data_IF_765528858185
#
_entry.id   IF_765528858185
#
_cell.length_a   1.000
_cell.length_b   1.000
_cell.length_c   1.000
_cell.angle_alpha   90.00
_cell.angle_beta   90.00
_cell.angle_gamma   90.00
#
_symmetry.space_group_name_H-M   'P 1'
#
loop_
_entity.id
_entity.type
_entity.pdbx_description
1 polymer ?
#
# COMPACT_ATOMS: atom_id res chain seq x y z
N UNK A 1 15.62 -29.16 -50.76
CA UNK A 1 15.26 -29.70 -49.49
C UNK A 1 16.19 -28.75 -48.60
N UNK A 2 16.18 -28.00 -47.87
CA UNK A 2 16.87 -27.02 -46.99
C UNK A 2 17.72 -27.80 -46.41
N UNK A 3 19.17 -26.84 -45.85
CA UNK A 3 20.04 -27.78 -45.13
C UNK A 3 20.30 -27.42 -44.00
N UNK A 4 20.70 -28.44 -43.12
CA UNK A 4 20.92 -28.30 -41.36
C UNK A 4 22.18 -27.22 -41.07
N UNK A 5 21.96 -26.42 -40.63
CA UNK A 5 22.96 -24.78 -40.14
C UNK A 5 23.50 -25.71 -38.65
N UNK A 6 24.36 -24.91 -38.15
CA UNK A 6 25.50 -25.03 -37.59
C UNK A 6 24.90 -24.43 -36.10
N UNK A 7 25.79 -25.05 -34.88
CA UNK A 7 26.09 -24.21 -33.63
C UNK A 7 25.45 -22.87 -33.57
N UNK A 8 24.82 -22.58 -32.25
CA UNK A 8 25.14 -21.41 -31.76
C UNK A 8 25.73 -21.98 -30.03
N UNK A 9 26.77 -21.21 -30.12
CA UNK A 9 28.11 -20.68 -28.82
C UNK A 9 27.41 -19.53 -28.47
N UNK A 10 28.07 -19.46 -26.80
CA UNK A 10 27.33 -18.39 -26.11
C UNK A 10 27.73 -16.98 -26.58
N UNK A 11 27.16 -16.03 -26.68
CA UNK A 11 27.82 -14.56 -26.97
C UNK A 11 27.24 -13.65 -26.15
N UNK A 12 27.10 -13.41 -25.01
CA UNK A 12 26.47 -11.77 -24.48
C UNK A 12 28.08 -10.58 -24.92
N UNK A 13 26.92 -9.85 -25.64
CA UNK A 13 27.23 -8.58 -26.19
C UNK A 13 27.61 -7.89 -25.09
N UNK A 14 28.43 -7.52 -24.44
CA UNK A 14 29.13 -6.39 -23.33
C UNK A 14 29.28 -5.05 -24.62
N UNK A 15 27.91 -4.19 -23.58
CA UNK A 15 28.45 -2.33 -24.64
C UNK A 15 29.64 -1.93 -23.83
N UNK A 16 31.01 -2.08 -24.42
CA UNK A 16 31.99 -1.38 -24.19
C UNK A 16 31.72 0.31 -24.47
N UNK A 17 31.09 1.31 -23.84
CA UNK A 17 31.55 2.77 -23.94
C UNK A 17 33.07 3.05 -23.65
N UNK A 18 34.05 3.50 -24.76
CA UNK A 18 34.94 4.12 -24.63
C UNK A 18 35.17 5.51 -24.59
N UNK A 19 34.74 6.28 -23.55
CA UNK A 19 35.10 7.18 -22.62
C UNK A 19 34.72 7.31 -21.52
N UNK A 20 35.73 6.16 -19.91
CA UNK A 20 35.38 6.51 -18.89
C UNK A 20 36.88 7.04 -18.06
N UNK A 21 36.62 8.73 -17.21
CA UNK A 21 38.25 8.84 -17.21
C UNK A 21 38.82 8.07 -15.37
N UNK A 22 39.63 7.37 -15.07
CA UNK A 22 40.33 6.83 -14.49
C UNK A 22 39.98 7.54 -13.16
N UNK A 23 38.58 7.98 -12.06
CA UNK A 23 39.22 8.53 -10.96
C UNK A 23 39.80 7.56 -10.05
N UNK A 24 40.93 8.08 -9.62
CA UNK A 24 42.10 7.70 -8.80
C UNK A 24 41.33 8.85 -7.43
N UNK A 25 40.69 7.76 -6.71
CA UNK A 25 40.56 7.67 -4.90
C UNK A 25 41.52 8.21 -4.50
N UNK A 26 41.68 9.34 -4.02
CA UNK A 26 42.42 9.81 -3.20
C UNK A 26 41.77 9.81 -1.63
N UNK A 27 42.42 9.69 -0.54
CA UNK A 27 42.08 9.52 0.66
C UNK A 27 41.45 11.05 1.01
N UNK A 28 39.91 10.35 1.95
CA UNK A 28 39.34 11.62 2.11
C UNK A 28 39.97 12.33 3.77
N UNK A 29 40.54 13.47 3.70
CA UNK A 29 40.62 14.35 4.78
C UNK A 29 39.41 14.19 5.73
N UNK A 30 40.07 14.45 6.89
CA UNK A 30 38.93 14.34 7.32
C UNK A 30 38.33 16.10 7.88
N UNK A 31 37.23 16.52 7.16
CA UNK A 31 36.59 17.75 7.81
C UNK A 31 35.73 17.45 8.94
N UNK A 32 36.30 18.05 9.96
CA UNK A 32 35.54 18.13 11.49
C UNK A 32 34.21 18.80 11.06
N UNK A 33 33.02 18.48 11.13
CA UNK A 33 31.82 18.58 10.55
C UNK A 33 30.69 18.80 12.33
N UNK A 34 30.77 19.73 12.77
CA UNK A 34 30.18 20.46 13.70
C UNK A 34 28.94 20.72 13.63
N UNK A 35 27.84 19.93 13.10
CA UNK A 35 26.57 20.40 12.94
C UNK A 35 25.69 19.01 13.52
N UNK A 36 24.52 19.18 14.03
CA UNK A 36 23.45 18.29 14.89
C UNK A 36 22.80 16.96 13.63
N UNK A 37 24.54 16.25 13.62
CA UNK A 37 23.97 14.03 12.86
C UNK A 37 22.44 13.86 13.64
N UNK A 38 21.08 13.81 13.12
CA UNK A 38 20.53 12.58 13.59
C UNK A 38 20.94 11.22 13.94
N UNK A 39 21.87 11.18 14.96
CA UNK A 39 22.76 10.02 14.61
C UNK A 39 21.68 8.85 15.44
N UNK A 40 20.87 7.64 14.41
CA UNK A 40 20.63 6.22 15.16
C UNK A 40 21.54 5.87 16.49
N UNK A 41 20.72 6.33 17.82
CA UNK A 41 21.17 6.08 18.79
C UNK A 41 20.94 4.06 19.10
N UNK A 42 21.79 3.13 19.16
CA UNK A 42 21.74 2.62 19.67
C UNK A 42 21.42 1.80 21.26
N UNK A 43 20.33 1.31 21.65
CA UNK A 43 19.86 1.49 22.98
C UNK A 43 20.07 -0.14 23.24
N UNK A 44 20.58 -0.92 24.30
CA UNK A 44 20.70 -2.29 24.79
C UNK A 44 19.44 -2.31 25.09
N UNK A 45 17.91 -3.77 24.69
CA UNK A 45 17.13 -3.93 24.89
C UNK A 45 17.23 -4.50 26.64
N UNK A 46 16.31 -3.54 27.72
CA UNK A 46 15.07 -4.39 28.76
C UNK A 46 14.04 -4.94 28.09
N UNK A 47 13.06 -5.86 27.62
CA UNK A 47 12.09 -6.00 27.33
C UNK A 47 10.78 -5.71 28.33
N UNK A 48 10.21 -5.28 27.49
CA UNK A 48 8.37 -5.07 28.37
C UNK A 48 7.68 -6.58 28.30
N UNK A 49 7.36 -6.97 29.19
CA UNK A 49 6.16 -8.10 29.18
C UNK A 49 4.92 -7.71 28.90
N UNK A 50 4.27 -8.31 27.47
CA UNK A 50 3.02 -7.26 26.70
C UNK A 50 2.27 -8.76 26.80
N UNK A 51 1.17 -7.75 27.94
CA UNK A 51 -0.13 -7.97 28.03
C UNK A 51 -1.09 -8.10 26.91
N UNK A 52 -2.07 -8.68 26.77
CA UNK A 52 -2.80 -9.15 25.29
C UNK A 52 -3.86 -7.85 25.64
N UNK A 53 -3.88 -7.02 24.02
CA UNK A 53 -5.28 -5.79 23.69
C UNK A 53 -6.12 -7.15 22.83
N UNK A 54 -7.02 -6.00 22.57
CA UNK A 54 -8.57 -6.82 22.66
C UNK A 54 -8.47 -7.31 20.89
N UNK A 55 -10.15 -7.61 21.04
CA UNK A 55 -10.40 -8.83 19.29
C UNK A 55 -10.38 -7.71 18.36
N UNK A 56 -10.36 -9.18 17.01
CA UNK A 56 -10.44 -8.26 16.01
C UNK A 56 -11.97 -7.69 15.05
N UNK A 57 -12.92 -7.85 15.92
CA UNK A 57 -14.19 -7.62 15.68
C UNK A 57 -14.90 -6.31 15.71
N UNK A 58 -14.02 -5.42 15.61
CA UNK A 58 -14.61 -4.00 15.76
C UNK A 58 -14.36 -3.02 14.06
N UNK A 59 -13.60 -3.54 13.25
CA UNK A 59 -13.50 -2.88 12.06
C UNK A 59 -14.51 -2.38 11.03
N UNK A 60 -15.04 -3.20 10.78
CA UNK A 60 -16.60 -2.61 9.85
C UNK A 60 -17.19 -1.68 10.66
N UNK A 61 -17.23 -1.90 12.40
CA UNK A 61 -18.57 -1.20 13.25
C UNK A 61 -17.78 0.64 12.90
N UNK A 62 -16.36 0.30 13.11
CA UNK A 62 -15.92 1.63 13.55
C UNK A 62 -15.72 2.59 12.00
N UNK A 63 -15.13 1.90 10.79
CA UNK A 63 -15.59 2.67 9.79
C UNK A 63 -16.80 2.45 8.87
N UNK A 64 -18.01 1.44 9.46
CA UNK A 64 -19.20 2.27 9.52
C UNK A 64 -19.94 3.46 10.14
N UNK A 65 -19.15 3.69 11.54
CA UNK A 65 -19.87 4.78 12.18
C UNK A 65 -18.74 6.20 11.43
N UNK A 66 -17.38 6.25 11.20
CA UNK A 66 -16.78 7.09 10.39
C UNK A 66 -17.56 7.41 9.50
N UNK A 67 -17.87 6.27 8.29
CA UNK A 67 -18.63 6.77 7.01
C UNK A 67 -19.89 7.85 7.52
N UNK A 68 -20.70 7.25 8.35
CA UNK A 68 -21.89 7.92 8.74
C UNK A 68 -21.87 8.85 9.56
N UNK A 69 -20.90 9.48 10.24
CA UNK A 69 -20.45 10.42 10.84
C UNK A 69 -19.97 11.47 9.75
N UNK A 70 -19.15 11.06 9.10
CA UNK A 70 -18.75 12.37 7.87
C UNK A 70 -19.93 12.46 6.92
N UNK A 71 -20.54 11.64 6.39
CA UNK A 71 -21.92 11.62 5.25
C UNK A 71 -22.84 13.17 6.32
N UNK A 72 -23.20 12.39 7.69
CA UNK A 72 -24.17 13.16 8.02
C UNK A 72 -23.28 14.92 8.57
N UNK A 73 -22.32 15.09 8.48
CA UNK A 73 -21.53 16.57 8.65
C UNK A 73 -21.37 17.17 7.22
N UNK A 74 -21.73 16.17 6.22
CA UNK A 74 -22.05 16.66 4.32
C UNK A 74 -23.23 17.06 4.30
N UNK A 75 -23.76 16.33 5.03
CA UNK A 75 -25.51 17.14 4.86
C UNK A 75 -25.88 16.12 3.47
N UNK A 76 -25.16 15.28 3.29
CA UNK A 76 -25.60 13.55 2.41
C UNK A 76 -26.44 12.84 2.71
N UNK A 77 -27.56 12.71 1.91
CA UNK A 77 -28.37 11.02 2.46
C UNK A 77 -27.71 9.88 1.91
N UNK A 78 -28.07 8.90 2.60
CA UNK A 78 -27.07 7.72 2.22
C UNK A 78 -27.46 7.14 0.68
N UNK A 79 -28.55 7.38 0.05
CA UNK A 79 -29.12 7.64 -1.26
C UNK A 79 -28.18 8.32 -1.93
N UNK A 80 -27.82 9.78 -1.90
CA UNK A 80 -26.70 9.84 -2.59
C UNK A 80 -25.56 10.01 -2.30
N UNK A 81 -24.75 9.37 -1.20
CA UNK A 81 -23.42 8.85 -1.47
C UNK A 81 -23.85 7.48 -1.76
N UNK A 82 -24.16 6.82 -1.70
CA UNK A 82 -24.91 4.71 -2.37
C UNK A 82 -24.50 5.56 -3.37
N UNK A 83 -25.14 6.30 -4.61
CA UNK A 83 -24.94 6.43 -5.89
C UNK A 83 -23.56 7.70 -6.23
N UNK A 84 -22.95 8.05 -5.36
CA UNK A 84 -21.86 8.67 -5.82
C UNK A 84 -20.32 7.49 -5.58
N UNK A 85 -20.81 6.32 -4.93
CA UNK A 85 -19.77 5.54 -4.35
C UNK A 85 -20.02 4.06 -5.34
N UNK A 86 -20.90 4.64 -6.10
CA UNK A 86 -21.03 3.30 -6.91
C UNK A 86 -21.53 1.91 -5.81
N UNK A 87 -22.51 2.17 -4.88
CA UNK A 87 -23.01 1.13 -4.08
C UNK A 87 -24.45 0.95 -4.02
N UNK A 88 -24.61 0.21 -3.41
CA UNK A 88 -26.34 -0.14 -2.94
C UNK A 88 -26.36 0.77 -1.92
N UNK A 89 -27.82 1.26 -2.28
CA UNK A 89 -27.90 1.69 -0.71
C UNK A 89 -28.77 1.02 0.16
N UNK A 90 -28.90 -0.28 -0.03
CA UNK A 90 -29.31 -1.75 1.25
C UNK A 90 -27.40 -1.59 1.47
N UNK A 91 -26.40 -1.86 1.27
CA UNK A 91 -25.36 -2.21 1.38
C UNK A 91 -24.65 -1.00 2.00
N UNK A 92 -24.65 0.14 2.31
CA UNK A 92 -24.34 1.42 2.78
C UNK A 92 -24.64 1.56 4.05
N UNK A 93 -26.44 0.97 4.21
CA UNK A 93 -26.99 1.05 5.45
C UNK A 93 -26.76 0.21 5.90
N UNK A 94 -26.04 -1.22 5.55
CA UNK A 94 -25.65 -2.24 6.54
C UNK A 94 -24.10 -1.89 6.58
N UNK A 95 -23.18 -1.16 6.09
CA UNK A 95 -21.93 -0.65 6.32
C UNK A 95 -21.99 0.42 7.61
N UNK A 96 -22.65 1.42 7.58
CA UNK A 96 -23.10 2.14 8.12
C UNK A 96 -23.45 1.38 9.81
N UNK A 97 -24.16 0.63 10.01
CA UNK A 97 -24.65 0.00 11.16
C UNK A 97 -23.42 -1.47 11.40
N UNK A 98 -22.27 -1.41 10.74
CA UNK A 98 -21.24 -1.99 11.17
C UNK A 98 -21.73 -3.94 10.85
N UNK A 99 -23.03 -3.77 9.90
CA UNK A 99 -23.27 -5.25 9.56
C UNK A 99 -23.05 -6.02 8.58
N UNK A 100 -21.67 -5.35 7.76
CA UNK A 100 -21.39 -5.83 6.31
C UNK A 100 -20.15 -5.50 6.69
N UNK A 101 -18.41 -6.18 6.03
CA UNK A 101 -17.18 -5.94 5.49
C UNK A 101 -17.45 -5.13 4.42
N UNK A 102 -16.06 -4.38 3.65
CA UNK A 102 -16.09 -3.64 2.97
C UNK A 102 -14.85 -3.90 1.98
N UNK A 103 -14.90 -4.45 1.02
CA UNK A 103 -13.51 -4.33 0.11
C UNK A 103 -12.49 -3.46 0.20
N UNK A 104 -10.95 -2.86 0.06
CA UNK A 104 -10.45 -1.90 -0.24
C UNK A 104 -10.57 -1.03 -1.38
N UNK A 105 -11.14 -1.95 -2.73
CA UNK A 105 -11.86 -0.93 -3.05
C UNK A 105 -13.19 0.09 -3.23
N UNK A 106 -13.90 -0.59 -2.38
CA UNK A 106 -15.30 0.10 -2.00
C UNK A 106 -15.13 0.92 -1.08
N UNK A 107 -14.25 0.86 -0.08
CA UNK A 107 -13.86 1.79 1.01
C UNK A 107 -12.98 3.21 0.43
N UNK A 108 -12.17 3.21 -0.95
CA UNK A 108 -11.51 4.04 -1.52
C UNK A 108 -12.74 4.69 -2.51
N UNK A 109 -13.62 4.28 -3.02
CA UNK A 109 -14.75 4.58 -3.73
C UNK A 109 -15.56 6.00 -2.75
N UNK A 110 -15.91 4.78 -1.76
CA UNK A 110 -16.56 5.45 -0.57
C UNK A 110 -16.12 7.06 0.04
N UNK A 111 -14.68 7.07 0.18
CA UNK A 111 -13.70 7.83 0.96
C UNK A 111 -13.71 8.85 -0.55
N UNK A 112 -13.72 8.77 -1.58
CA UNK A 112 -13.67 9.45 -2.69
C UNK A 112 -15.28 10.48 -2.71
N UNK A 113 -16.13 9.90 -2.98
CA UNK A 113 -17.30 10.17 -2.53
C UNK A 113 -17.71 11.03 -2.00
N UNK A 114 -17.49 11.09 -0.21
CA UNK A 114 -16.81 11.46 1.26
C UNK A 114 -15.98 12.36 0.57
N UNK A 115 -15.27 12.84 -0.19
CA UNK A 115 -14.15 13.87 -0.07
C UNK A 115 -12.97 14.13 0.71
N UNK A 116 -12.68 12.48 0.94
CA UNK A 116 -11.66 12.66 2.75
C UNK A 116 -10.29 11.68 2.13
N UNK A 117 -9.82 11.07 2.47
CA UNK A 117 -8.62 10.08 2.57
C UNK A 117 -9.33 8.61 3.04
N UNK A 118 -8.60 7.84 2.07
CA UNK A 118 -9.47 6.29 2.57
C UNK A 118 -9.14 5.97 4.26
N UNK A 119 -7.86 6.65 4.43
CA UNK A 119 -7.34 6.69 6.18
C UNK A 119 -8.25 7.61 6.93
N UNK A 120 -8.84 8.24 6.81
CA UNK A 120 -9.69 9.12 7.40
C UNK A 120 -11.21 8.44 8.03
N UNK A 121 -11.20 7.12 7.08
CA UNK A 121 -12.70 6.45 6.96
C UNK A 121 -12.32 5.56 8.02
N UNK A 122 -10.32 4.73 8.45
CA UNK A 122 -9.98 3.52 9.01
C UNK A 122 -10.02 4.39 10.77
N UNK A 123 -10.06 2.87 11.39
CA UNK A 123 -9.57 3.10 13.03
C UNK A 123 -8.71 3.69 13.59
N UNK A 124 -9.00 4.90 14.73
CA UNK A 124 -7.26 5.49 14.78
C UNK A 124 -6.87 4.46 16.68
N UNK A 125 -5.61 4.57 16.31
CA UNK A 125 -4.80 3.78 16.96
C UNK A 125 -5.47 4.16 18.70
N UNK A 126 -4.67 3.20 19.11
CA UNK A 126 -4.82 3.65 21.25
C UNK A 126 -3.88 4.87 21.06
N UNK A 127 -4.58 5.90 21.52
CA UNK A 127 -4.14 6.98 22.11
C UNK A 127 -3.15 7.23 23.51
N UNK A 128 -2.10 7.68 23.40
CA UNK A 128 -0.84 7.71 24.74
C UNK A 128 0.41 7.00 24.44
N UNK A 129 0.56 6.25 23.34
CA UNK A 129 1.14 4.47 23.35
C UNK A 129 2.35 5.43 22.14
N UNK A 130 3.59 5.30 22.53
CA UNK A 130 4.60 6.03 22.06
C UNK A 130 5.24 4.50 21.28
N UNK A 131 5.00 3.30 21.51
CA UNK A 131 5.36 2.29 20.98
C UNK A 131 4.38 1.34 20.05
N UNK A 132 3.51 1.07 19.67
CA UNK A 132 2.61 0.16 18.95
C UNK A 132 3.16 -0.82 18.81
N UNK A 133 2.53 -2.26 19.01
CA UNK A 133 2.93 -3.38 18.76
C UNK A 133 1.52 -3.82 18.27
N UNK A 134 1.98 -4.59 16.77
CA UNK A 134 0.56 -4.97 16.73
C UNK A 134 1.21 -6.35 16.36
N UNK A 135 0.48 -7.77 16.15
CA UNK A 135 1.36 -8.80 16.40
C UNK A 135 0.35 -9.16 14.82
N UNK A 136 0.99 -10.37 13.97
CA UNK A 136 0.33 -10.91 12.76
C UNK A 136 -1.50 -11.29 12.85
N UNK A 137 -1.89 -12.00 13.93
CA UNK A 137 -2.97 -12.01 14.37
C UNK A 137 -4.41 -10.85 14.22
N UNK A 138 -3.19 -9.35 14.57
CA UNK A 138 -4.14 -8.18 14.62
C UNK A 138 -3.94 -7.46 13.71
N UNK A 139 -3.56 -7.65 12.27
CA UNK A 139 -3.51 -7.24 11.66
C UNK A 139 -5.01 -7.10 10.77
N UNK A 140 -5.89 -6.41 10.42
CA UNK A 140 -6.90 -6.10 9.21
C UNK A 140 -6.52 -6.99 8.14
N UNK A 141 -7.55 -7.96 8.26
CA UNK A 141 -7.47 -8.88 7.19
C UNK A 141 -8.66 -8.38 5.89
N UNK A 142 -8.59 -7.53 5.09
CA UNK A 142 -9.66 -6.58 4.37
C UNK A 142 -9.17 -7.60 2.77
N UNK A 143 -10.60 -8.17 1.88
CA UNK A 143 -10.23 -8.30 0.33
C UNK A 143 -10.01 -7.45 -0.36
N UNK A 144 -9.34 -7.07 -1.31
CA UNK A 144 -8.94 -5.80 -1.84
C UNK A 144 -10.00 -5.54 -3.34
N UNK A 145 -10.46 -6.70 -3.37
CA UNK A 145 -12.16 -6.64 -4.32
C UNK A 145 -12.89 -7.40 -3.55
N UNK A 146 -14.98 -6.86 -4.12
CA UNK A 146 -15.27 -7.58 -3.78
C UNK A 146 -15.73 -8.77 -4.67
N UNK A 147 -14.61 -9.20 -5.66
CA UNK A 147 -14.52 -10.50 -6.20
C UNK A 147 -14.60 -12.08 -5.06
N UNK A 148 -15.00 -13.17 -5.97
CA UNK A 148 -14.69 -14.39 -5.00
C UNK A 148 -13.31 -14.88 -4.87
N UNK A 149 -12.88 -15.08 -4.40
CA UNK A 149 -11.00 -15.47 -3.82
C UNK A 149 -10.02 -13.92 -3.55
N UNK A 150 -10.73 -12.64 -3.76
CA UNK A 150 -10.20 -11.75 -3.56
C UNK A 150 -8.51 -11.53 -2.32
N UNK A 151 -7.93 -11.12 -3.63
CA UNK A 151 -6.54 -11.09 -2.74
C UNK A 151 -6.93 -10.33 -1.67
N UNK A 152 -6.40 -10.75 -0.65
CA UNK A 152 -6.36 -10.38 1.07
C UNK A 152 -5.45 -9.57 1.09
N UNK A 153 -5.11 -8.40 1.60
CA UNK A 153 -4.00 -7.64 2.60
C UNK A 153 -4.15 -7.74 3.86
N UNK A 154 -2.80 -7.95 4.28
CA UNK A 154 -3.03 -7.66 5.98
C UNK A 154 -2.10 -6.56 6.24
N UNK A 155 -3.26 -5.79 6.69
CA UNK A 155 -2.77 -3.87 6.92
C UNK A 155 -2.72 -3.81 8.48
N UNK A 156 -2.18 -3.26 8.51
CA UNK A 156 -2.15 -2.24 9.94
C UNK A 156 -3.25 -0.92 9.19
N UNK A 157 -3.91 -0.08 9.83
CA UNK A 157 -4.27 0.88 9.49
C UNK A 157 -4.17 1.96 10.68
N UNK A 158 -3.99 2.83 10.51
CA UNK A 158 -3.67 4.45 11.50
C UNK A 158 -4.23 5.62 11.31
N UNK A 159 -5.14 5.72 10.60
CA UNK A 159 -5.70 7.43 10.02
C UNK A 159 -5.76 8.51 11.18
N UNK A 160 -5.43 8.32 12.35
CA UNK A 160 -4.90 9.75 12.94
C UNK A 160 -2.96 10.06 12.90
N UNK A 161 -2.16 8.94 12.35
CA UNK A 161 -0.67 8.61 12.36
C UNK A 161 -0.46 9.32 10.90
N UNK A 162 0.91 9.55 11.26
CA UNK A 162 1.49 9.99 9.60
C UNK A 162 1.81 8.88 8.78
N UNK A 163 2.16 7.59 9.33
CA UNK A 163 2.19 6.43 8.68
C UNK A 163 0.54 5.77 8.86
N UNK A 164 0.11 6.02 7.90
CA UNK A 164 -1.20 6.03 7.77
C UNK A 164 -1.81 4.21 7.58
N UNK A 165 -0.92 3.72 7.04
CA UNK A 165 -0.86 2.18 6.19
C UNK A 165 0.08 1.85 6.17
N UNK A 166 0.23 0.08 6.72
CA UNK A 166 0.97 -0.36 6.27
C UNK A 166 0.70 -1.88 6.01
N UNK A 167 0.66 -2.07 4.83
CA UNK A 167 -0.05 -3.65 4.38
C UNK A 167 1.26 -5.03 3.77
N UNK A 168 0.58 -5.92 3.84
CA UNK A 168 1.47 -6.83 2.90
C UNK A 168 0.91 -7.27 2.10
N UNK A 169 0.60 -6.74 1.02
CA UNK A 169 0.08 -7.57 0.04
C UNK A 169 0.30 -8.55 -1.13
N UNK A 170 -0.19 -9.77 -0.69
CA UNK A 170 0.01 -11.41 -1.79
C UNK A 170 -1.37 -11.19 -2.59
N UNK A 171 -0.46 -10.87 -4.34
CA UNK A 171 -1.20 -10.72 -5.25
C UNK A 171 -0.72 -12.19 -6.18
N UNK A 172 -2.13 -13.21 -5.89
CA UNK A 172 -2.20 -14.27 -6.82
C UNK A 172 -3.01 -13.45 -7.80
N UNK A 173 -2.28 -14.82 -9.03
CA UNK A 173 -3.23 -14.79 -10.80
C UNK A 173 -4.53 -15.00 -10.45
N UNK A 174 -5.03 -13.46 -11.11
CA UNK A 174 -6.57 -14.02 -11.07
C UNK A 174 -7.39 -12.12 -11.65
N UNK A 175 -8.53 -12.07 -11.75
CA UNK A 175 -9.60 -10.74 -11.75
C UNK A 175 -8.94 -9.87 -10.85
N UNK A 176 -8.50 -10.04 -9.97
CA UNK A 176 -8.70 -8.94 -8.54
C UNK A 176 -7.55 -7.28 -8.66
N UNK A 177 -6.91 -7.66 -9.66
CA UNK A 177 -5.55 -6.75 -9.84
C UNK A 177 -5.99 -6.07 -11.51
N UNK A 178 -7.11 -5.17 -11.23
CA UNK A 178 -7.69 -4.62 -12.20
C UNK A 178 -8.69 -3.17 -11.83
N UNK A 179 -8.65 -2.95 -10.82
CA UNK A 179 -8.94 -1.37 -10.16
C UNK A 179 -8.04 -0.17 -10.50
N UNK A 180 -8.34 0.87 -10.40
CA UNK A 180 -7.92 1.85 -10.29
C UNK A 180 -7.61 2.40 -8.82
N UNK A 181 -6.71 2.76 -8.39
CA UNK A 181 -6.50 2.96 -6.98
C UNK A 181 -5.66 4.56 -6.64
N UNK A 182 -6.33 5.64 -6.02
CA UNK A 182 -5.54 6.60 -5.97
C UNK A 182 -6.11 6.96 -4.16
N UNK A 183 -5.00 7.99 -3.85
CA UNK A 183 -5.32 8.23 -2.56
C UNK A 183 -4.53 9.76 -2.27
N UNK A 184 -4.83 10.40 -1.09
CA UNK A 184 -4.46 11.61 -0.58
C UNK A 184 -3.14 11.30 -0.16
N UNK A 185 -2.31 10.11 0.26
CA UNK A 185 -1.14 9.83 1.18
C UNK A 185 -0.71 9.87 0.04
N UNK A 186 1.14 10.07 0.73
CA UNK A 186 1.85 9.64 0.28
C UNK A 186 2.37 7.89 -0.05
N UNK A 187 2.94 7.35 -0.75
CA UNK A 187 2.98 5.85 -1.33
C UNK A 187 4.24 5.45 -1.30
N UNK A 188 4.59 4.61 -0.78
CA UNK A 188 6.00 4.02 -0.88
C UNK A 188 5.35 2.16 -1.09
N UNK A 189 5.97 1.45 -2.36
CA UNK A 189 5.45 -0.23 -2.52
C UNK A 189 7.16 -0.29 -2.68
N UNK A 190 6.95 -1.42 -2.12
CA UNK A 190 8.80 -2.29 -2.31
C UNK A 190 8.13 -3.94 -3.00
N UNK A 191 8.65 -4.26 -3.90
CA UNK A 191 8.33 -5.60 -3.96
C UNK A 191 9.35 -6.72 -3.34
N UNK A 192 8.52 -7.39 -2.42
CA UNK A 192 9.41 -8.61 -1.99
C UNK A 192 9.63 -9.81 -2.77
N UNK A 193 8.53 -10.12 -3.67
CA UNK A 193 9.16 -11.78 -4.48
C UNK A 193 8.24 -10.98 -5.80
N UNK A 194 8.17 -11.70 -6.53
CA UNK A 194 7.75 -11.73 -8.05
C UNK A 194 7.61 -11.02 -8.74
N UNK A 195 6.76 -9.90 -9.57
CA UNK A 195 7.13 -8.65 -10.18
C UNK A 195 5.98 -8.17 -10.74
N UNK A 196 5.54 -6.95 -10.76
CA UNK A 196 4.75 -5.80 -10.21
C UNK A 196 4.69 -5.07 -11.47
N UNK A 197 3.70 -5.16 -12.40
CA UNK A 197 3.06 -4.24 -13.68
C UNK A 197 2.37 -2.43 -13.14
N UNK A 198 2.48 -1.93 -13.01
CA UNK A 198 1.92 -0.78 -12.68
C UNK A 198 1.72 0.26 -13.31
N UNK A 199 0.58 0.25 -14.08
CA UNK A 199 -0.10 1.53 -14.74
C UNK A 199 -0.57 2.77 -13.91
N UNK A 200 -0.35 3.43 -14.60
CA UNK A 200 -0.86 4.99 -14.26
C UNK A 200 -1.97 5.48 -15.46
N UNK A 201 -2.51 6.57 -15.27
CA UNK A 201 -3.42 7.17 -16.27
C UNK A 201 -2.80 8.12 -17.16
N UNK A 202 -1.38 9.12 -16.36
CA UNK A 202 -1.11 10.14 -17.13
C UNK A 202 0.54 9.81 -17.63
N UNK A 203 1.13 8.71 -16.94
CA UNK A 203 2.55 8.41 -17.37
C UNK A 203 1.93 6.72 -18.30
N UNK A 204 3.20 6.84 -18.77
CA UNK A 204 3.61 5.31 -19.42
C UNK A 204 3.68 4.21 -17.84
N UNK A 205 3.26 2.83 -18.52
CA UNK A 205 3.71 2.52 -17.14
C UNK A 205 5.11 1.44 -16.55
N UNK A 206 5.47 0.82 -16.08
CA UNK A 206 6.80 0.35 -15.38
C UNK A 206 6.03 -0.76 -14.71
N UNK A 207 7.50 -1.20 -14.59
CA UNK A 207 7.51 -3.12 -14.12
C UNK A 207 8.45 -3.01 -12.92
N UNK A 208 7.79 -3.33 -11.77
CA UNK A 208 8.73 -3.52 -10.40
C UNK A 208 8.88 -4.96 -10.72
N UNK A 209 10.50 -4.95 -10.21
CA UNK A 209 10.60 -6.48 -9.82
C UNK A 209 11.21 -6.59 -8.47
N UNK A 210 10.92 -7.73 -7.62
CA UNK A 210 12.13 -7.85 -6.51
C UNK A 210 12.82 -7.43 -5.79
N UNK A 211 12.91 -6.69 -5.05
CA UNK A 211 13.73 -5.50 -4.62
C UNK A 211 13.71 -4.29 -5.30
N UNK A 212 12.98 -3.65 -5.90
CA UNK A 212 12.55 -2.49 -6.40
C UNK A 212 11.60 -1.60 -5.23
N UNK A 213 11.48 -0.46 -5.57
CA UNK A 213 10.69 0.41 -4.51
C UNK A 213 10.32 1.82 -6.03
N UNK A 214 9.12 1.75 -5.22
CA UNK A 214 8.32 3.16 -6.14
C UNK A 214 7.87 3.92 -5.25
N UNK A 215 8.16 5.19 -5.45
CA UNK A 215 7.60 6.67 -4.32
C UNK A 215 6.68 6.83 -5.25
N UNK A 216 5.47 7.59 -4.75
CA UNK A 216 4.58 8.08 -5.78
C UNK A 216 3.83 9.15 -4.64
N UNK A 217 3.86 10.57 -4.84
CA UNK A 217 2.87 11.64 -4.24
C UNK A 217 1.40 10.80 -3.87
N UNK A 218 1.05 12.12 -3.45
CA UNK A 218 -0.99 11.81 -3.26
C UNK A 218 -1.60 12.30 -4.63
N UNK A 219 -2.62 11.62 -4.65
CA UNK A 219 -3.51 11.56 -6.00
C UNK A 219 -3.09 11.09 -7.44
N UNK A 220 -1.91 10.41 -7.27
CA UNK A 220 -1.70 9.50 -8.57
C UNK A 220 -2.16 8.31 -8.73
N UNK A 221 -2.95 7.95 -9.53
CA UNK A 221 -3.81 6.92 -10.28
C UNK A 221 -3.23 6.22 -10.40
N UNK A 222 -2.91 4.57 -10.15
CA UNK A 222 -2.54 3.71 -10.22
C UNK A 222 -3.28 2.50 -10.30
N UNK A 223 -2.87 1.31 -11.44
CA UNK A 223 -3.25 0.21 -11.56
C UNK A 223 -2.22 -0.82 -11.55
N UNK A 224 -2.12 -2.40 -10.80
CA UNK A 224 -1.57 -2.80 -10.28
C UNK A 224 -2.01 -4.40 -11.11
N UNK A 225 -0.85 -4.55 -11.80
CA UNK A 225 -1.11 -6.10 -12.35
C UNK A 225 -0.53 -6.94 -11.81
N UNK A 226 0.00 -8.48 -12.00
CA UNK A 226 0.62 -9.12 -12.22
C UNK A 226 1.71 -8.88 -13.79
N UNK A 227 3.29 -8.65 -13.71
CA UNK A 227 3.92 -8.89 -14.80
C UNK A 227 3.87 -10.47 -15.41
N UNK A 228 3.52 -11.38 -14.44
CA UNK A 228 3.56 -12.43 -15.32
C UNK A 228 2.67 -13.80 -14.64
N UNK A 229 2.31 -14.95 -14.73
CA UNK A 229 1.61 -15.68 -14.10
C UNK A 229 1.92 -16.13 -12.29
N UNK A 230 2.75 -15.63 -12.37
CA UNK A 230 3.35 -15.76 -11.06
C UNK A 230 3.08 -14.81 -9.81
N UNK A 231 2.28 -15.66 -8.90
CA UNK A 231 2.41 -14.23 -7.45
C UNK A 231 3.44 -13.25 -7.51
N UNK A 232 2.95 -12.06 -6.75
CA UNK A 232 3.59 -11.29 -6.44
C UNK A 232 3.35 -10.67 -4.60
N UNK A 233 4.98 -10.20 -4.33
CA UNK A 233 4.49 -9.86 -2.25
C UNK A 233 4.67 -8.66 -2.74
N UNK A 234 4.07 -7.45 -2.24
CA UNK A 234 4.78 -6.51 -2.46
C UNK A 234 4.28 -6.07 -0.45
N UNK A 235 5.03 -4.86 -0.05
CA UNK A 235 4.91 -3.65 1.22
C UNK A 235 4.46 -2.48 0.24
N UNK A 236 2.91 -2.50 1.33
CA UNK A 236 3.07 -0.69 0.95
C UNK A 236 2.84 -0.18 2.23
N UNK A 237 3.45 1.18 2.02
CA UNK A 237 3.45 2.25 3.01
C UNK A 237 2.69 3.50 2.85
N UNK A 238 1.37 3.77 3.52
CA UNK A 238 1.05 5.06 3.03
C UNK A 238 1.34 5.93 4.46
N UNK A 239 1.55 7.56 3.90
CA UNK A 239 1.69 8.32 4.71
C UNK A 239 1.04 9.67 4.41
N UNK A 240 0.42 9.98 5.51
CA UNK A 240 -0.24 11.27 5.66
C UNK A 240 0.03 12.29 5.81
N UNK A 241 0.37 13.35 4.71
CA UNK A 241 0.95 14.77 5.30
C UNK A 241 -0.28 15.64 6.21
#
# INVERSE_FOLDING_TARGET
MAPKGCHWSRTARFWHSPFAPAIQAQPLQSRDRTGPSGSLRFVPRSGPTWERSPMPDDLGLEIGAKVKAIRARRGLSGRKLAAAADVSQPFLSQLEAGRTSVAIATLYRIAAALDVRPSDLLPDPPSGTRVEILRAAELNQMPVSELPNATTARTAYRGGRRITELGDFRIEPGPDVDEWFESADETAIYVIEGSLHVEFKDRPPVTLSAGDVMFHSAWVQTRWRLASESPARVILVAAGG
#
